data_IF_406405267176
#
_entry.id   IF_406405267176
#
_cell.length_a   1.000
_cell.length_b   1.000
_cell.length_c   1.000
_cell.angle_alpha   90.00
_cell.angle_beta   90.00
_cell.angle_gamma   90.00
#
_symmetry.space_group_name_H-M   'P 1'
#
loop_
_entity.id
_entity.type
_entity.pdbx_description
1 polymer ?
#
# COMPACT_ATOMS: atom_id res chain seq x y z
N UNK A 1 15.14 -0.06 -32.91
CA UNK A 1 16.21 -0.80 -31.59
C UNK A 1 15.06 -2.26 -30.86
N UNK A 2 15.26 -3.47 -31.25
CA UNK A 2 14.78 -4.21 -30.46
C UNK A 2 13.94 -3.68 -29.60
N UNK A 3 12.59 -4.64 -29.78
CA UNK A 3 11.51 -4.07 -28.63
C UNK A 3 11.86 -4.90 -27.40
N UNK A 4 12.08 -4.02 -26.54
CA UNK A 4 13.02 -4.68 -24.88
C UNK A 4 11.04 -5.38 -23.95
N UNK A 5 11.43 -6.78 -24.49
CA UNK A 5 10.22 -7.32 -23.97
C UNK A 5 10.38 -7.24 -22.29
N UNK A 6 9.45 -6.97 -21.31
CA UNK A 6 9.78 -6.96 -20.11
C UNK A 6 8.94 -8.02 -19.63
N UNK A 7 9.17 -8.80 -18.17
CA UNK A 7 8.70 -9.87 -17.54
C UNK A 7 6.74 -9.15 -17.19
N UNK A 8 5.85 -9.18 -17.26
CA UNK A 8 5.12 -8.93 -16.88
C UNK A 8 4.79 -9.33 -15.21
N UNK A 9 5.44 -7.71 -14.57
CA UNK A 9 5.49 -7.65 -13.34
C UNK A 9 4.01 -6.86 -12.54
N UNK A 10 3.68 -8.01 -11.48
CA UNK A 10 2.74 -6.70 -10.73
C UNK A 10 3.42 -6.56 -9.40
N UNK A 11 3.77 -5.09 -9.30
CA UNK A 11 4.23 -4.72 -7.34
C UNK A 11 2.97 -4.06 -7.04
N UNK A 12 3.17 -3.79 -5.82
CA UNK A 12 2.29 -4.06 -4.72
C UNK A 12 2.51 -3.00 -3.29
N UNK A 13 2.18 -1.76 -2.93
CA UNK A 13 2.91 -1.39 -1.85
C UNK A 13 1.78 -1.14 -0.93
N UNK A 14 2.28 -1.57 0.72
CA UNK A 14 1.04 -0.86 1.52
C UNK A 14 1.71 -0.36 2.69
N UNK A 15 1.41 0.56 3.15
CA UNK A 15 1.48 1.42 4.08
C UNK A 15 1.07 0.62 5.60
N UNK A 16 2.26 -0.03 6.79
CA UNK A 16 2.51 -0.21 7.82
C UNK A 16 1.94 0.71 8.62
N UNK A 17 0.26 0.79 8.87
CA UNK A 17 -0.45 1.61 9.38
C UNK A 17 -1.49 0.76 10.77
N UNK A 18 -1.48 -0.57 11.22
CA UNK A 18 -1.72 -1.35 11.93
C UNK A 18 -3.52 -1.13 11.54
N UNK A 19 -3.88 -2.29 12.65
CA UNK A 19 -5.50 -2.69 12.69
C UNK A 19 -6.20 -2.82 10.68
N UNK A 20 -5.38 -4.03 10.58
CA UNK A 20 -6.02 -4.73 9.67
C UNK A 20 -7.41 -5.23 9.62
N UNK A 21 -8.70 -4.70 9.26
CA UNK A 21 -9.97 -5.06 8.72
C UNK A 21 -10.31 -5.85 8.08
N UNK A 22 -12.04 -6.72 7.97
CA UNK A 22 -12.32 -7.43 6.54
C UNK A 22 -12.23 -6.62 5.26
N UNK A 23 -12.65 -4.94 5.43
CA UNK A 23 -11.98 -4.24 4.35
C UNK A 23 -10.76 -3.75 3.54
N UNK A 24 -9.66 -4.00 4.39
CA UNK A 24 -8.60 -4.20 3.80
C UNK A 24 -8.54 -5.87 3.19
N UNK A 25 -9.11 -7.08 3.98
CA UNK A 25 -9.21 -8.21 3.17
C UNK A 25 -9.97 -8.81 2.19
N UNK A 26 -10.97 -8.12 1.87
CA UNK A 26 -11.31 -8.05 0.84
C UNK A 26 -11.54 -6.88 -0.43
N UNK A 27 -11.36 -5.87 0.00
CA UNK A 27 -10.78 -5.06 -0.49
C UNK A 27 -9.67 -4.78 -1.83
N UNK A 28 -8.45 -5.77 -0.98
CA UNK A 28 -7.33 -5.76 -1.72
C UNK A 28 -6.39 -7.53 -1.72
N UNK A 29 -6.28 -7.96 -0.37
CA UNK A 29 -5.64 -9.07 0.25
C UNK A 29 -5.90 -10.36 -0.70
N UNK A 30 -7.42 -10.30 -0.54
CA UNK A 30 -7.41 -11.37 -1.57
C UNK A 30 -7.41 -11.91 -3.01
N UNK A 31 -7.26 -10.33 -3.40
CA UNK A 31 -7.31 -10.21 -4.86
C UNK A 31 -5.54 -10.52 -4.90
N UNK A 32 -4.94 -10.48 -4.19
CA UNK A 32 -3.44 -10.34 -4.21
C UNK A 32 -3.51 -12.00 -4.00
N UNK A 33 -3.55 -13.04 -3.48
CA UNK A 33 -3.67 -13.87 -3.47
C UNK A 33 -3.96 -14.84 -4.83
N UNK A 34 -5.53 -14.17 -5.02
CA UNK A 34 -5.80 -15.15 -6.43
C UNK A 34 -4.74 -14.31 -7.72
N UNK A 35 -4.13 -13.26 -7.55
CA UNK A 35 -3.11 -12.81 -8.41
C UNK A 35 -1.77 -13.63 -8.66
N UNK A 36 -1.32 -13.59 -7.52
CA UNK A 36 -0.14 -14.80 -7.30
C UNK A 36 -0.39 -16.35 -7.76
N UNK A 37 -1.43 -16.90 -7.93
CA UNK A 37 -2.10 -18.18 -7.86
C UNK A 37 -2.58 -18.39 -9.22
N UNK A 38 -2.41 -17.45 -9.72
CA UNK A 38 -3.30 -16.92 -11.38
C UNK A 38 -1.80 -17.52 -12.40
N UNK A 39 -0.21 -17.04 -11.87
CA UNK A 39 0.37 -17.24 -12.42
C UNK A 39 1.15 -17.09 -13.69
N UNK A 40 0.05 -15.61 -13.75
CA UNK A 40 0.67 -14.80 -15.39
C UNK A 40 1.61 -13.71 -14.71
N UNK A 41 2.08 -13.07 -13.83
CA UNK A 41 2.95 -12.28 -13.34
C UNK A 41 3.90 -12.66 -12.11
N UNK A 42 4.84 -12.37 -12.39
CA UNK A 42 5.90 -11.94 -10.85
C UNK A 42 4.61 -10.81 -9.95
N UNK A 43 5.16 -11.31 -8.60
CA UNK A 43 3.81 -10.37 -7.96
C UNK A 43 5.18 -10.06 -6.66
N UNK A 44 5.21 -8.78 -6.26
CA UNK A 44 6.18 -7.88 -5.20
C UNK A 44 5.21 -7.40 -4.59
N UNK A 45 4.71 -7.64 -3.05
CA UNK A 45 4.58 -6.85 -2.32
C UNK A 45 5.34 -6.45 -0.78
N UNK A 46 5.23 -4.99 -1.03
CA UNK A 46 6.60 -4.18 -0.68
C UNK A 46 5.61 -3.64 0.74
N UNK A 47 5.50 -4.06 1.90
CA UNK A 47 5.54 -2.69 3.45
C UNK A 47 6.41 -1.81 2.90
N UNK A 48 5.46 -0.66 3.18
CA UNK A 48 6.24 0.95 2.74
C UNK A 48 6.49 1.62 3.84
N UNK A 49 7.05 1.33 4.86
CA UNK A 49 7.89 1.63 5.98
C UNK A 49 8.28 3.43 6.14
N UNK A 50 8.73 3.61 4.65
CA UNK A 50 9.36 4.50 4.57
C UNK A 50 8.31 6.01 4.25
N UNK A 51 7.43 5.73 3.30
CA UNK A 51 6.13 6.37 3.12
C UNK A 51 5.83 6.84 4.27
N UNK A 52 5.03 5.89 5.55
CA UNK A 52 4.65 6.20 6.52
C UNK A 52 5.21 7.20 7.53
N UNK A 53 6.48 7.38 7.21
CA UNK A 53 6.86 8.91 8.34
C UNK A 53 6.37 10.07 7.20
N UNK A 54 6.17 10.39 6.29
CA UNK A 54 6.05 11.04 5.58
C UNK A 54 5.54 12.01 5.64
N UNK A 55 4.09 12.08 6.36
CA UNK A 55 3.42 13.04 6.67
C UNK A 55 3.34 13.48 8.04
N UNK A 56 3.66 12.38 8.94
CA UNK A 56 3.99 12.48 10.53
C UNK A 56 4.66 11.81 10.82
N UNK A 57 6.21 11.69 11.37
CA UNK A 57 6.91 10.57 12.20
C UNK A 57 5.86 9.90 13.28
N UNK A 58 6.09 8.21 13.35
CA UNK A 58 5.43 7.54 13.42
C UNK A 58 6.43 7.49 15.13
N UNK A 59 5.82 6.86 16.12
CA UNK A 59 6.53 5.90 17.04
C UNK A 59 7.55 4.68 16.76
N UNK A 60 8.61 4.62 16.94
CA UNK A 60 9.72 3.49 16.40
C UNK A 60 8.81 2.32 16.56
N UNK A 61 8.21 2.08 18.04
CA UNK A 61 7.86 0.70 18.11
C UNK A 61 6.58 0.56 17.38
N UNK A 62 5.79 1.47 17.69
CA UNK A 62 4.63 1.65 16.53
C UNK A 62 4.78 0.70 15.19
N UNK A 63 5.53 1.78 14.64
CA UNK A 63 5.75 1.43 13.02
C UNK A 63 6.48 0.19 13.04
N UNK A 64 7.05 -0.70 13.62
CA UNK A 64 7.42 -2.06 13.84
C UNK A 64 6.49 -2.86 14.02
N UNK A 65 5.67 -2.80 15.42
CA UNK A 65 5.06 -3.91 15.62
C UNK A 65 3.66 -3.32 14.18
N UNK A 66 3.37 -2.62 13.86
CA UNK A 66 2.29 -2.24 12.40
C UNK A 66 3.09 -3.08 10.95
N UNK A 67 4.20 -2.49 10.85
CA UNK A 67 4.94 -3.63 9.57
C UNK A 67 5.17 -4.98 9.71
N UNK A 68 5.20 -5.41 11.20
CA UNK A 68 5.34 -7.18 11.88
C UNK A 68 3.58 -7.62 11.55
N UNK A 69 2.39 -6.84 11.63
CA UNK A 69 1.47 -7.21 11.69
C UNK A 69 0.80 -6.72 10.26
N UNK A 70 1.20 -6.68 9.46
CA UNK A 70 1.13 -5.99 8.01
C UNK A 70 1.55 -7.33 7.46
N UNK A 71 2.46 -7.68 7.88
CA UNK A 71 3.54 -8.75 7.16
C UNK A 71 2.54 -10.55 7.35
N UNK A 72 2.13 -10.88 8.75
CA UNK A 72 1.35 -11.54 9.30
C UNK A 72 0.08 -11.39 8.82
N UNK A 73 -0.76 -10.60 8.55
CA UNK A 73 -2.03 -10.27 7.51
C UNK A 73 -2.01 -11.08 6.46
N UNK A 74 -1.01 -10.45 5.58
CA UNK A 74 -0.46 -10.81 4.20
C UNK A 74 -0.45 -12.30 4.16
N UNK A 75 0.76 -13.01 4.94
CA UNK A 75 1.19 -14.35 4.78
C UNK A 75 -0.42 -14.95 5.42
N UNK A 76 -1.16 -15.12 6.53
CA UNK A 76 -2.37 -15.87 6.82
C UNK A 76 -3.27 -15.56 6.11
N UNK A 77 -3.37 -14.31 5.28
CA UNK A 77 -4.64 -14.13 3.77
C UNK A 77 -4.01 -15.10 2.65
N UNK A 78 -2.88 -15.78 2.73
CA UNK A 78 -2.91 -16.91 1.36
C UNK A 78 -1.31 -15.93 0.96
N UNK A 79 -0.79 -15.11 1.12
CA UNK A 79 0.52 -14.76 0.14
C UNK A 79 0.87 -15.56 1.45
N UNK A 80 1.92 -16.55 -0.35
CA UNK A 80 2.80 -17.51 0.00
C UNK A 80 4.29 -16.47 -0.21
N UNK A 81 5.37 -16.54 0.40
CA UNK A 81 6.28 -15.93 -0.29
C UNK A 81 6.94 -16.38 -0.75
N UNK A 82 6.98 -17.75 -0.95
CA UNK A 82 7.84 -18.78 -2.03
C UNK A 82 6.76 -18.84 -3.44
N UNK A 83 5.70 -17.76 -3.33
CA UNK A 83 5.04 -17.74 -5.04
C UNK A 83 5.28 -16.31 -5.13
N UNK A 84 5.20 -15.25 -4.56
CA UNK A 84 5.25 -13.95 -4.41
C UNK A 84 6.79 -13.37 -3.53
N UNK A 85 6.90 -11.97 -3.89
CA UNK A 85 8.25 -11.61 -3.30
C UNK A 85 7.29 -10.49 -2.33
N UNK A 86 7.60 -10.87 -0.76
CA UNK A 86 7.28 -10.15 0.07
C UNK A 86 8.34 -9.66 1.00
N UNK A 87 8.27 -8.15 0.83
CA UNK A 87 9.15 -7.53 2.26
C UNK A 87 8.95 -6.30 2.38
N UNK A 88 10.20 -5.51 3.36
CA UNK A 88 9.85 -4.29 3.93
C UNK A 88 10.58 -3.48 3.48
N UNK A 89 10.29 -2.27 2.48
CA UNK A 89 10.60 -1.26 2.11
C UNK A 89 12.02 -0.74 2.58
N UNK A 90 12.38 -0.31 4.04
CA UNK A 90 13.52 0.21 4.27
C UNK A 90 15.12 -0.94 4.24
N UNK A 91 14.65 -1.91 4.27
CA UNK A 91 15.25 -3.11 4.24
C UNK A 91 16.11 -3.52 2.60
N UNK A 92 15.65 -2.61 1.81
CA UNK A 92 16.65 -2.64 0.31
C UNK A 92 16.66 -1.03 -0.17
N UNK A 93 17.85 -0.97 0.37
CA UNK A 93 18.78 0.90 0.29
C UNK A 93 18.14 0.86 -1.30
N UNK A 94 18.25 0.48 -2.07
CA UNK A 94 17.97 0.76 -3.51
C UNK A 94 17.08 1.38 -4.10
N UNK A 95 16.00 1.50 -3.48
CA UNK A 95 14.92 2.17 -3.19
C UNK A 95 15.03 3.51 -3.40
N UNK A 96 15.75 3.74 -1.84
CA UNK A 96 15.86 5.43 -1.68
C UNK A 96 17.41 5.85 -2.57
N UNK A 97 18.18 4.73 -3.17
CA UNK A 97 19.23 5.05 -4.13
C UNK A 97 18.21 5.81 -5.15
N UNK A 98 17.68 5.12 -6.15
CA UNK A 98 16.83 4.99 -7.07
C UNK A 98 16.24 6.65 -6.79
N UNK A 99 15.18 6.76 -5.68
CA UNK A 99 14.46 7.92 -5.75
C UNK A 99 15.70 9.15 -5.76
N UNK A 100 16.51 9.04 -5.31
CA UNK A 100 17.31 10.25 -5.26
C UNK A 100 17.76 10.29 -6.83
N UNK A 101 17.96 9.66 -7.36
CA UNK A 101 18.31 9.71 -9.18
C UNK A 101 17.09 10.48 -9.64
N UNK A 102 15.83 9.77 -9.67
CA UNK A 102 14.48 10.43 -9.76
C UNK A 102 14.13 11.67 -9.43
N UNK A 103 14.48 12.08 -8.36
CA UNK A 103 14.44 13.42 -7.54
C UNK A 103 15.19 14.39 -8.97
N UNK A 104 16.34 14.19 -9.21
CA UNK A 104 17.19 14.73 -10.46
C UNK A 104 16.82 14.85 -11.69
N UNK A 105 15.46 13.94 -12.04
CA UNK A 105 14.41 13.69 -12.93
C UNK A 105 13.52 14.36 -13.44
N UNK A 106 12.66 14.26 -12.21
CA UNK A 106 11.19 14.75 -11.90
C UNK A 106 11.37 16.62 -11.34
N UNK A 107 10.83 16.84 -11.86
CA UNK A 107 10.01 18.59 -12.01
C UNK A 107 9.41 18.63 -10.82
N UNK A 108 10.26 19.80 -10.45
CA UNK A 108 9.46 20.62 -9.24
C UNK A 108 7.79 20.88 -9.60
N UNK A 109 7.45 21.37 -10.67
CA UNK A 109 6.39 21.85 -11.26
C UNK A 109 5.83 20.57 -11.15
N UNK A 110 5.77 18.99 -11.30
CA UNK A 110 4.92 18.07 -11.74
C UNK A 110 4.43 17.75 -9.80
N UNK A 111 5.77 18.03 -9.21
CA UNK A 111 4.99 17.43 -7.64
C UNK A 111 4.31 18.40 -7.61
N UNK A 112 4.40 19.79 -7.46
CA UNK A 112 3.84 20.85 -6.87
C UNK A 112 2.17 20.80 -7.36
N UNK A 113 2.02 20.09 -8.61
CA UNK A 113 0.89 19.84 -9.10
C UNK A 113 -0.56 19.00 -8.35
N UNK A 114 0.43 17.60 -7.73
CA UNK A 114 -0.14 16.45 -6.95
C UNK A 114 -1.34 17.27 -6.09
N UNK A 115 -2.34 16.85 -6.14
CA UNK A 115 -3.63 16.48 -5.66
C UNK A 115 -3.17 16.33 -4.23
N UNK A 116 -3.16 15.30 -3.74
CA UNK A 116 -2.17 14.76 -2.43
C UNK A 116 -1.66 15.90 -2.08
N UNK A 117 -0.44 16.71 -2.71
CA UNK A 117 0.47 17.26 -2.09
C UNK A 117 -0.44 18.78 -1.18
N UNK A 118 -1.33 19.30 -2.37
CA UNK A 118 -2.30 20.26 -2.09
C UNK A 118 -3.15 20.17 -1.28
N UNK A 119 -3.93 19.05 -0.93
CA UNK A 119 -4.80 18.62 0.22
C UNK A 119 -3.69 18.57 1.59
N UNK A 120 -2.74 17.84 1.30
CA UNK A 120 -1.95 17.45 2.78
C UNK A 120 -0.96 18.83 3.09
N UNK A 121 -0.90 19.17 2.42
CA UNK A 121 0.22 20.66 2.85
C UNK A 121 -0.81 21.63 3.49
N UNK A 122 -1.95 21.79 2.70
CA UNK A 122 -2.95 22.93 3.02
C UNK A 122 -2.29 24.19 3.14
N UNK A 123 -3.05 24.62 3.96
CA UNK A 123 -2.36 26.45 3.63
C UNK A 123 -1.25 26.81 4.27
N UNK A 124 -0.52 26.01 4.38
CA UNK A 124 0.80 26.58 5.02
C UNK A 124 1.83 25.32 4.57
N UNK A 125 2.40 25.14 3.22
CA UNK A 125 2.61 25.01 2.72
C UNK A 125 4.18 24.15 3.07
N UNK A 126 5.09 25.38 3.70
CA UNK A 126 5.82 25.77 3.79
C UNK A 126 6.58 24.66 5.17
N UNK A 127 5.63 24.50 6.46
CA UNK A 127 5.57 23.79 7.16
C UNK A 127 5.11 22.13 6.94
N UNK A 128 4.98 22.01 5.93
CA UNK A 128 5.03 20.67 5.18
C UNK A 128 6.33 20.03 4.99
N UNK A 129 6.79 18.71 5.38
CA UNK A 129 8.17 17.97 5.09
C UNK A 129 8.07 18.00 3.74
N UNK A 130 9.78 17.82 3.79
CA UNK A 130 10.03 17.70 2.06
C UNK A 130 9.63 16.35 1.64
N UNK A 131 9.83 15.49 2.68
CA UNK A 131 9.30 13.97 2.58
C UNK A 131 7.79 13.81 1.93
N UNK A 132 6.69 14.48 2.57
CA UNK A 132 5.59 15.04 2.08
C UNK A 132 5.50 15.37 0.71
N UNK A 133 6.87 16.43 -0.06
CA UNK A 133 6.40 16.65 -1.10
C UNK A 133 7.10 15.63 -2.25
N UNK A 134 8.36 14.81 -1.67
CA UNK A 134 8.87 14.54 -2.62
C UNK A 134 8.57 13.11 -3.11
N UNK A 135 8.06 12.32 -1.87
CA UNK A 135 7.31 10.90 -2.11
C UNK A 135 6.77 10.19 -3.21
N UNK A 136 6.25 11.06 -4.34
CA UNK A 136 5.81 10.52 -6.10
C UNK A 136 7.02 9.97 -6.00
N UNK A 137 8.08 10.26 -5.81
CA UNK A 137 9.78 10.22 -6.40
C UNK A 137 10.70 8.85 -6.14
N UNK A 138 9.84 8.86 -4.65
CA UNK A 138 9.95 7.29 -3.84
C UNK A 138 9.26 6.24 -4.64
N UNK A 139 7.46 6.76 -4.63
CA UNK A 139 6.85 5.78 -5.01
C UNK A 139 7.29 4.90 -6.29
N UNK A 140 7.82 6.12 -7.26
CA UNK A 140 8.20 5.75 -8.73
C UNK A 140 9.26 4.93 -8.70
N UNK A 141 10.40 4.70 -8.03
CA UNK A 141 11.48 4.50 -7.58
C UNK A 141 10.78 2.72 -6.96
N UNK A 142 10.37 2.53 -5.80
CA UNK A 142 9.43 1.43 -5.19
C UNK A 142 8.97 0.78 -6.67
N UNK A 143 8.32 1.25 -7.37
CA UNK A 143 7.98 0.19 -8.92
C UNK A 143 8.69 0.19 -9.62
N UNK A 144 9.83 1.03 -10.35
CA UNK A 144 10.82 0.76 -11.39
C UNK A 144 11.75 0.05 -11.13
N UNK A 145 12.28 0.44 -9.98
CA UNK A 145 13.33 -0.61 -9.21
C UNK A 145 13.63 -1.95 -9.43
N UNK A 146 11.99 -2.87 -9.73
CA UNK A 146 11.83 -4.24 -10.07
C UNK A 146 11.57 -3.93 -11.30
N UNK A 147 10.85 -3.29 -12.43
CA UNK A 147 10.87 -3.02 -13.52
C UNK A 147 9.13 -3.36 -13.68
N UNK A 148 8.51 -3.47 -12.75
CA UNK A 148 7.39 -3.40 -12.62
C UNK A 148 6.26 -3.17 -13.66
N UNK A 149 5.76 -3.72 -14.53
CA UNK A 149 4.88 -3.52 -16.17
C UNK A 149 3.48 -3.10 -15.47
N UNK A 150 3.17 -3.49 -14.01
CA UNK A 150 1.35 -3.25 -13.64
C UNK A 150 1.52 -2.95 -12.36
N UNK A 151 0.58 -2.46 -12.06
CA UNK A 151 0.43 -1.55 -10.54
C UNK A 151 -1.11 -1.66 -10.06
N UNK A 152 -1.80 -2.12 -9.31
CA UNK A 152 -3.12 -2.08 -8.67
C UNK A 152 -3.28 -0.97 -8.32
N UNK A 153 -3.80 0.28 -9.00
CA UNK A 153 -4.23 1.79 -8.58
C UNK A 153 -5.52 1.73 -7.79
N UNK A 154 -5.74 2.07 -6.89
CA UNK A 154 -7.17 3.41 -6.39
C UNK A 154 -6.97 4.33 -7.33
N UNK A 155 -8.40 4.72 -7.24
CA UNK A 155 -8.41 6.15 -8.25
C UNK A 155 -8.20 7.06 -7.83
N UNK A 156 -7.76 6.96 -6.39
CA UNK A 156 -7.31 8.20 -5.72
C UNK A 156 -5.51 8.03 -6.33
N UNK A 157 -4.85 7.37 -6.20
CA UNK A 157 -3.60 7.15 -7.12
C UNK A 157 -2.48 6.80 -7.89
N UNK A 158 -3.88 7.14 -9.20
CA UNK A 158 -3.56 7.52 -10.24
C UNK A 158 -2.82 8.49 -10.91
N UNK A 159 -2.66 9.24 -10.09
CA UNK A 159 -1.85 10.75 -10.61
C UNK A 159 -0.46 10.38 -9.87
N UNK A 160 -0.16 9.48 -9.23
CA UNK A 160 1.34 9.32 -8.72
C UNK A 160 1.89 8.43 -9.60
N UNK A 161 1.19 7.36 -10.12
CA UNK A 161 1.39 6.37 -11.55
C UNK A 161 1.60 7.20 -12.63
N UNK A 162 0.90 7.98 -13.51
CA UNK A 162 1.39 9.18 -14.42
C UNK A 162 2.50 9.57 -14.36
N UNK A 163 3.15 10.46 -12.92
CA UNK A 163 4.50 10.77 -12.53
C UNK A 163 5.43 9.44 -12.71
N UNK A 164 5.20 8.38 -12.44
CA UNK A 164 5.67 7.27 -12.10
C UNK A 164 6.24 6.67 -14.01
N UNK A 165 4.84 7.16 -14.92
CA UNK A 165 5.09 6.61 -15.82
C UNK A 165 6.04 8.01 -17.03
N UNK A 166 5.96 9.52 -16.69
CA UNK A 166 6.59 10.48 -16.85
C UNK A 166 8.46 10.08 -16.64
N UNK A 167 8.48 9.73 -15.11
CA UNK A 167 9.47 9.92 -14.84
C UNK A 167 10.54 8.47 -15.63
N UNK A 168 9.97 7.39 -15.96
CA UNK A 168 10.40 6.46 -16.80
C UNK A 168 10.41 6.64 -18.30
N UNK A 169 9.77 7.15 -18.72
CA UNK A 169 9.56 7.98 -20.02
C UNK A 169 10.73 8.98 -20.33
N UNK A 170 11.19 10.35 -19.38
CA UNK A 170 11.94 11.01 -19.37
C UNK A 170 13.33 10.56 -19.25
N UNK A 171 13.21 9.22 -18.28
CA UNK A 171 14.56 8.83 -18.29
C UNK A 171 15.18 8.07 -19.15
N UNK A 172 14.47 7.17 -20.17
CA UNK A 172 14.66 6.48 -21.47
C UNK A 172 14.83 7.31 -22.16
N UNK A 173 14.31 8.39 -22.63
CA UNK A 173 14.64 9.46 -23.64
C UNK A 173 15.79 9.87 -23.54
N UNK A 174 15.77 10.73 -22.69
CA UNK A 174 16.77 11.74 -21.90
C UNK A 174 18.55 10.58 -22.11
N UNK A 175 18.23 9.41 -21.30
CA UNK A 175 19.45 8.40 -21.81
C UNK A 175 19.49 7.83 -22.86
N UNK A 176 18.65 8.13 -24.33
CA UNK A 176 18.54 7.06 -25.33
C UNK A 176 18.20 5.37 -25.12
N UNK A 177 17.76 5.09 -24.24
CA UNK A 177 17.27 3.83 -23.71
C UNK A 177 15.89 3.44 -23.30
N UNK A 178 16.03 1.99 -23.79
CA UNK A 178 14.61 1.04 -22.99
C UNK A 178 14.75 0.53 -21.83
N UNK A 179 15.01 1.26 -21.14
CA UNK A 179 15.39 0.98 -19.89
C UNK A 179 14.60 0.29 -18.46
N UNK A 180 13.45 1.09 -17.99
CA UNK A 180 12.71 1.19 -17.68
C UNK A 180 11.02 1.00 -18.41
N UNK A 181 10.06 0.03 -17.90
CA UNK A 181 9.09 -0.46 -18.36
C UNK A 181 8.06 1.25 -18.21
N UNK A 182 6.75 1.33 -19.21
CA UNK A 182 5.99 2.77 -19.01
C UNK A 182 4.67 1.65 -18.00
N UNK A 183 4.78 1.75 -16.96
CA UNK A 183 3.66 1.13 -16.28
C UNK A 183 2.39 1.24 -16.51
N UNK A 184 1.66 0.05 -16.69
CA UNK A 184 0.18 0.33 -16.46
C UNK A 184 -0.56 0.27 -15.44
N UNK A 185 -1.68 0.79 -15.23
CA UNK A 185 -2.79 0.78 -14.23
C UNK A 185 -3.41 -0.74 -14.28
N UNK A 186 -3.77 -1.40 -13.24
CA UNK A 186 -4.40 -3.10 -13.23
C UNK A 186 -5.76 -1.98 -12.42
N UNK A 187 -6.67 -1.89 -13.23
CA UNK A 187 -8.30 -1.70 -12.53
C UNK A 187 -8.89 -2.95 -12.65
N UNK A 188 -8.54 -3.59 -11.60
CA UNK A 188 -9.38 -4.64 -11.40
C UNK A 188 -11.09 -4.42 -10.73
N UNK A 189 -11.78 -4.80 -11.30
CA UNK A 189 -13.27 -4.24 -11.31
C UNK A 189 -13.74 -3.97 -9.64
N UNK A 190 -14.86 -3.26 -9.79
CA UNK A 190 -15.11 -2.54 -7.96
C UNK A 190 -14.66 -3.29 -6.83
N UNK A 191 -13.66 -3.41 -6.32
CA UNK A 191 -13.24 -3.65 -4.86
C UNK A 191 -14.72 -3.93 -4.05
N UNK A 192 -14.61 -4.91 -3.18
CA UNK A 192 -15.95 -4.82 -2.65
C UNK A 192 -15.85 -3.73 -1.43
N UNK A 193 -16.52 -3.13 -1.44
CA UNK A 193 -16.79 -2.21 -0.35
C UNK A 193 -17.78 -1.99 0.79
N UNK A 194 -16.55 -2.54 1.99
CA UNK A 194 -17.07 -3.09 2.98
C UNK A 194 -17.20 -1.52 3.85
N UNK A 195 -18.65 -1.85 4.61
CA UNK A 195 -19.18 -0.54 4.87
C UNK A 195 -19.12 -0.71 6.56
N UNK A 196 -19.72 0.18 7.25
CA UNK A 196 -19.44 0.20 8.66
C UNK A 196 -20.71 -0.61 9.38
N UNK A 197 -20.60 -1.27 10.30
CA UNK A 197 -21.49 -2.79 10.83
C UNK A 197 -22.11 -1.76 11.46
N UNK A 198 -21.95 -0.66 12.19
CA UNK A 198 -23.41 0.04 12.30
C UNK A 198 -24.36 0.76 11.46
N UNK A 199 -23.63 1.48 10.48
CA UNK A 199 -23.80 2.94 9.61
C UNK A 199 -23.08 2.35 7.96
N UNK A 200 -24.20 1.52 7.19
CA UNK A 200 -24.05 0.90 5.57
C UNK A 200 -23.43 2.25 4.63
N UNK A 201 -23.84 3.76 5.22
CA UNK A 201 -23.80 4.87 4.90
C UNK A 201 -22.05 5.24 4.69
N UNK A 202 -21.51 4.63 5.64
CA UNK A 202 -19.86 5.15 5.97
C UNK A 202 -19.16 3.75 5.43
N UNK A 203 -17.87 4.30 5.21
CA UNK A 203 -16.96 3.04 5.15
C UNK A 203 -16.26 2.62 6.20
N UNK A 204 -16.28 1.20 6.32
CA UNK A 204 -15.33 0.76 7.52
C UNK A 204 -14.06 1.30 7.88
N UNK A 205 -14.33 2.08 8.89
CA UNK A 205 -12.48 2.23 9.27
C UNK A 205 -11.90 1.52 10.85
N UNK A 206 -10.65 2.00 10.51
CA UNK A 206 -10.00 1.48 11.48
C UNK A 206 -9.85 2.57 12.78
N UNK A 207 -10.09 3.69 12.28
CA UNK A 207 -10.12 4.73 13.01
C UNK A 207 -11.85 5.30 13.37
N UNK A 208 -12.15 4.76 13.52
CA UNK A 208 -13.74 4.71 13.90
C UNK A 208 -13.58 4.49 15.80
N UNK A 209 -13.88 5.10 16.38
CA UNK A 209 -13.79 4.93 18.12
C UNK A 209 -14.49 3.66 18.43
N UNK A 210 -15.30 3.53 17.70
CA UNK A 210 -16.70 2.03 18.18
C UNK A 210 -16.16 1.07 17.59
N UNK A 211 -15.53 0.04 17.89
CA UNK A 211 -15.21 -1.09 17.87
C UNK A 211 -16.13 -2.04 16.88
N UNK A 212 -17.30 -1.92 17.59
CA UNK A 212 -18.10 -2.59 17.33
C UNK A 212 -19.02 -2.21 15.30
N UNK A 213 -17.90 -1.43 15.17
CA UNK A 213 -18.38 -0.75 13.32
C UNK A 213 -17.34 -1.27 12.67
N UNK A 214 -16.40 -2.33 13.00
CA UNK A 214 -15.71 -3.45 12.37
C UNK A 214 -15.43 -4.15 12.68
N UNK A 215 -15.09 -5.32 11.44
CA UNK A 215 -14.57 -6.48 11.72
C UNK A 215 -12.91 -6.09 11.63
N UNK A 216 -12.04 -6.60 12.56
CA UNK A 216 -10.32 -6.90 12.60
C UNK A 216 -10.01 -7.95 11.91
N UNK A 217 -9.05 -8.39 11.14
CA UNK A 217 -8.57 -9.81 11.03
C UNK A 217 -7.76 -10.50 12.56
N UNK A 218 -7.86 -9.73 13.15
CA UNK A 218 -7.16 -10.03 14.80
C UNK A 218 -7.76 -10.57 15.55
N UNK A 219 -9.46 -10.34 15.51
CA UNK A 219 -10.86 -10.49 16.20
C UNK A 219 -10.99 -12.01 16.14
N UNK A 220 -11.29 -12.68 17.60
CA UNK A 220 -11.58 -14.05 17.54
C UNK A 220 -12.68 -14.58 16.73
N UNK A 221 -12.78 -15.58 16.58
CA UNK A 221 -14.30 -16.26 16.24
C UNK A 221 -15.51 -16.09 16.75
N UNK A 222 -15.34 -15.72 17.86
CA UNK A 222 -16.71 -15.44 18.69
C UNK A 222 -17.01 -13.68 18.87
N UNK A 223 -15.43 -12.81 18.58
CA UNK A 223 -15.73 -11.52 18.13
C UNK A 223 -16.54 -10.94 16.75
N UNK A 224 -16.03 -11.76 15.99
CA UNK A 224 -16.73 -11.74 15.04
C UNK A 224 -18.11 -12.05 14.72
N UNK A 225 -18.31 -13.19 15.50
CA UNK A 225 -19.87 -13.70 15.44
C UNK A 225 -20.54 -12.62 16.30
N UNK A 226 -20.08 -12.18 17.34
CA UNK A 226 -20.90 -11.04 18.47
C UNK A 226 -21.15 -9.79 17.64
N UNK A 227 -19.88 -9.34 16.71
CA UNK A 227 -19.81 -8.01 15.61
C UNK A 227 -21.14 -7.93 14.41
N UNK A 228 -21.34 -9.09 14.17
CA UNK A 228 -22.14 -9.62 13.09
C UNK A 228 -23.82 -9.38 13.27
N UNK A 229 -23.68 -10.56 14.39
CA UNK A 229 -24.80 -10.23 15.33
C UNK A 229 -25.38 -9.16 15.74
N UNK A 230 -24.83 -7.78 16.11
CA UNK A 230 -24.97 -7.13 16.49
C UNK A 230 -24.88 -5.53 15.05
N UNK A 231 -24.50 -5.91 13.65
CA UNK A 231 -24.43 -5.25 12.88
C UNK A 231 -26.29 -4.26 12.46
N UNK A 232 -26.27 -3.33 12.59
CA UNK A 232 -27.38 -2.17 12.04
C UNK A 232 -28.00 -2.93 10.87
N UNK A 233 -29.29 -3.15 10.69
CA UNK A 233 -30.36 -3.55 9.76
C UNK A 233 -31.41 -2.99 9.55
N UNK A 234 -32.11 -2.80 8.50
CA UNK A 234 -33.52 -2.43 8.42
C UNK A 234 -34.54 -3.40 8.90
N UNK A 235 -35.66 -2.41 9.05
CA UNK A 235 -36.84 -3.81 9.49
C UNK A 235 -37.62 -4.66 8.51
N UNK A 236 -37.00 -4.28 7.40
CA UNK A 236 -37.49 -5.18 6.07
C UNK A 236 -37.19 -6.63 5.98
N UNK A 237 -37.87 -7.46 5.62
CA UNK A 237 -36.70 -8.80 5.26
C UNK A 237 -35.85 -8.65 4.36
N UNK A 238 -35.10 -9.72 3.54
CA UNK A 238 -34.32 -9.38 2.61
C UNK A 238 -35.05 -9.23 1.36
N UNK A 239 -34.74 -8.47 0.75
CA UNK A 239 -35.49 -8.46 -1.02
C UNK A 239 -34.95 -9.94 -1.51
N UNK A 240 -35.68 -9.98 -2.93
CA UNK A 240 -35.68 -11.09 -3.80
C UNK A 240 -34.80 -10.49 -4.86
N UNK A 241 -34.85 -9.60 -5.60
CA UNK A 241 -33.73 -8.82 -6.46
C UNK A 241 -32.89 -8.12 -5.86
N UNK A 242 -31.61 -8.08 -6.39
CA UNK A 242 -30.25 -6.79 -5.84
C UNK A 242 -30.56 -5.43 -6.21
N UNK A 243 -31.54 -5.50 -7.28
CA UNK A 243 -31.75 -3.85 -7.43
C UNK A 243 -32.61 -3.41 -5.85
N UNK A 244 -33.10 -4.14 -5.20
CA UNK A 244 -34.21 -3.58 -4.46
C UNK A 244 -32.84 -3.52 -3.24
N UNK A 245 -31.48 -3.79 -3.47
CA UNK A 245 -31.10 -3.11 -2.29
C UNK A 245 -30.68 -1.85 -2.52
N UNK A 246 -31.12 -0.71 -3.43
CA UNK A 246 -30.61 0.44 -3.46
C UNK A 246 -31.81 1.35 -2.30
N UNK A 247 -31.03 1.78 -1.71
CA UNK A 247 -31.61 3.29 -0.89
C UNK A 247 -31.38 2.39 0.54
N UNK A 248 -31.11 0.54 0.76
CA UNK A 248 -30.99 0.15 1.86
C UNK A 248 -29.39 -0.64 2.47
N UNK A 249 -28.83 0.74 2.45
CA UNK A 249 -27.23 0.42 2.94
C UNK A 249 -26.75 -0.64 3.68
N UNK A 250 -27.78 -0.45 4.98
CA UNK A 250 -27.35 -1.35 5.76
C UNK A 250 -27.65 -2.95 5.38
N UNK A 251 -28.40 -4.02 4.59
CA UNK A 251 -28.67 -4.67 4.44
C UNK A 251 -28.11 -4.80 3.10
N UNK A 252 -28.07 -3.90 2.05
CA UNK A 252 -26.61 -3.77 1.15
C UNK A 252 -25.22 -4.61 1.22
N UNK A 253 -24.37 -3.67 2.69
CA UNK A 253 -23.23 -3.90 3.38
C UNK A 253 -23.27 -5.43 3.27
N UNK A 254 -24.65 -6.00 4.53
CA UNK A 254 -24.09 -7.25 4.93
C UNK A 254 -24.32 -8.57 4.15
N UNK A 255 -24.86 -8.21 2.88
CA UNK A 255 -25.67 -9.01 1.69
C UNK A 255 -23.70 -9.05 0.91
N UNK A 256 -23.39 -8.15 0.64
CA UNK A 256 -22.02 -7.87 -0.54
C UNK A 256 -20.75 -8.27 0.52
N UNK A 257 -20.83 -8.61 1.78
CA UNK A 257 -20.12 -9.09 2.90
C UNK A 257 -19.77 -10.78 2.25
N UNK A 258 -21.25 -11.45 3.05
CA UNK A 258 -21.97 -12.54 2.43
C UNK A 258 -21.36 -12.83 1.15
N UNK A 259 -21.91 -12.44 -0.12
CA UNK A 259 -21.43 -12.72 -1.17
C UNK A 259 -19.69 -12.58 -1.23
N UNK A 260 -18.94 -11.41 -1.08
CA UNK A 260 -17.13 -11.84 -0.79
C UNK A 260 -16.72 -12.88 -0.40
N UNK A 261 -17.66 -13.17 1.33
CA UNK A 261 -16.60 -14.03 1.22
C UNK A 261 -17.15 -15.38 1.31
N UNK A 262 -18.38 -15.71 0.75
CA UNK A 262 -18.63 -16.76 -0.16
C UNK A 262 -18.35 -16.86 -2.17
N UNK A 263 -17.75 -16.22 -2.57
CA UNK A 263 -17.09 -16.14 -4.05
C UNK A 263 -18.21 -16.25 -4.53
N UNK A 264 -19.49 -15.42 -4.12
CA UNK A 264 -20.91 -15.51 -4.87
C UNK A 264 -21.45 -14.04 -4.77
N UNK A 265 -22.24 -14.05 -5.93
CA UNK A 265 -23.20 -12.51 -6.43
C UNK A 265 -23.70 -12.66 -5.20
N UNK A 266 -24.23 -10.96 -5.22
CA UNK A 266 -25.60 -10.82 -4.14
C UNK A 266 -26.73 -11.05 -4.49
N UNK A 267 -26.70 -11.16 -6.14
CA UNK A 267 -28.16 -11.94 -6.57
C UNK A 267 -28.23 -13.44 -5.99
N UNK A 268 -27.01 -13.95 -5.95
CA UNK A 268 -27.12 -15.21 -5.45
C UNK A 268 -27.35 -15.43 -4.23
N UNK A 269 -26.81 -14.64 -3.01
CA UNK A 269 -27.11 -15.02 -1.49
C UNK A 269 -28.37 -14.10 -1.83
N UNK A 270 -29.51 -13.91 -2.28
CA UNK A 270 -30.66 -13.07 -1.98
C UNK A 270 -31.73 -14.35 -2.66
N UNK A 271 -31.19 -14.90 -3.55
CA UNK A 271 -32.09 -16.22 -4.37
C UNK A 271 -31.83 -17.24 -2.80
N UNK A 272 -30.88 -17.54 -1.71
CA UNK A 272 -31.15 -18.46 -0.89
C UNK A 272 -31.57 -17.72 0.30
N UNK A 273 -31.57 -16.42 0.36
CA UNK A 273 -32.09 -15.73 1.43
C UNK A 273 -33.28 -14.90 1.29
N UNK A 274 -33.94 -14.82 0.50
CA UNK A 274 -34.96 -13.87 0.24
C UNK A 274 -36.11 -14.45 1.48
N UNK A 275 -36.99 -13.16 1.60
CA UNK A 275 -37.93 -13.12 2.40
C UNK A 275 -37.38 -13.42 4.13
N UNK A 276 -36.20 -13.58 4.14
CA UNK A 276 -35.67 -14.31 5.61
C UNK A 276 -35.56 -12.89 6.49
N UNK A 277 -35.56 -12.81 7.52
CA UNK A 277 -35.38 -11.85 8.51
C UNK A 277 -33.99 -11.77 9.12
N UNK A 278 -33.63 -10.45 9.18
CA UNK A 278 -31.85 -10.49 9.39
C UNK A 278 -31.51 -11.00 10.34
N UNK A 279 -32.52 -11.57 11.49
CA UNK A 279 -32.05 -12.52 12.82
C UNK A 279 -31.12 -13.64 12.18
N UNK A 280 -32.03 -14.42 10.88
CA UNK A 280 -31.05 -15.96 10.72
C UNK A 280 -30.30 -15.57 9.66
N UNK A 281 -30.36 -14.12 8.83
CA UNK A 281 -29.30 -13.76 7.45
C UNK A 281 -27.76 -14.07 8.76
N UNK A 282 -27.82 -12.55 9.85
CA UNK A 282 -27.18 -12.89 10.28
C UNK A 282 -26.04 -13.90 10.81
N UNK A 283 -26.76 -14.80 11.38
CA UNK A 283 -26.39 -16.44 11.92
C UNK A 283 -25.71 -17.01 10.43
N UNK A 284 -25.93 -16.83 9.77
CA UNK A 284 -25.43 -17.44 8.42
C UNK A 284 -23.90 -16.70 7.83
N UNK A 285 -24.48 -15.33 8.10
CA UNK A 285 -23.20 -14.38 7.72
C UNK A 285 -22.00 -14.68 8.74
N UNK A 286 -22.74 -14.68 10.22
CA UNK A 286 -21.64 -14.64 10.99
C UNK A 286 -20.79 -16.55 11.23
N UNK A 287 -21.32 -17.32 10.48
CA UNK A 287 -20.60 -18.79 10.54
C UNK A 287 -19.59 -18.80 9.59
N UNK A 288 -20.07 -18.53 8.32
CA UNK A 288 -19.26 -18.02 6.69
C UNK A 288 -17.88 -16.83 7.05
N UNK A 289 -17.83 -15.81 8.21
CA UNK A 289 -17.39 -15.03 8.27
C UNK A 289 -16.41 -15.75 9.10
N UNK A 290 -16.81 -16.36 10.53
CA UNK A 290 -15.97 -17.36 11.20
C UNK A 290 -15.26 -18.30 10.85
N UNK A 291 -15.30 -19.14 9.73
CA UNK A 291 -14.89 -20.12 8.88
C UNK A 291 -13.83 -19.82 8.15
N UNK A 292 -14.21 -18.43 7.21
CA UNK A 292 -13.04 -17.79 6.44
C UNK A 292 -11.95 -16.96 7.13
N UNK A 293 -12.63 -16.36 8.35
CA UNK A 293 -11.79 -15.26 8.91
C UNK A 293 -11.12 -15.83 10.13
N UNK A 294 -11.78 -16.89 11.00
CA UNK A 294 -11.22 -17.43 12.28
C UNK A 294 -9.40 -17.77 11.59
N UNK A 295 -9.21 -18.99 10.91
CA UNK A 295 -8.00 -19.28 10.81
C UNK A 295 -7.09 -18.11 10.12
N UNK A 296 -7.32 -17.20 9.18
CA UNK A 296 -6.11 -16.24 9.06
C UNK A 296 -5.84 -15.41 11.05
N UNK A 297 -6.78 -15.23 11.76
CA UNK A 297 -6.93 -14.11 12.65
C UNK A 297 -5.60 -15.65 13.43
N UNK A 298 -5.89 -16.90 13.44
CA UNK A 298 -4.95 -17.64 14.32
C UNK A 298 -3.95 -17.83 14.08
N UNK A 299 -3.45 -17.67 12.01
CA UNK A 299 -2.34 -17.75 11.53
C UNK A 299 -1.74 -16.17 11.93
N UNK A 300 -2.21 -15.12 11.94
CA UNK A 300 -1.65 -14.11 12.21
C UNK A 300 -1.26 -13.92 13.81
N UNK A 301 -2.14 -14.40 14.74
CA UNK A 301 -1.84 -14.46 16.62
C UNK A 301 -0.62 -15.47 16.37
N UNK A 302 -0.40 -16.69 15.61
CA UNK A 302 0.77 -17.31 15.18
C UNK A 302 2.34 -16.64 15.02
N UNK A 303 2.22 -16.25 14.18
CA UNK A 303 2.96 -15.49 13.49
C UNK A 303 3.53 -14.30 14.33
N UNK A 304 2.96 -12.95 15.21
CA UNK A 304 3.30 -12.24 15.93
C UNK A 304 3.47 -12.97 17.42
N UNK A 305 3.75 -14.02 17.69
CA UNK A 305 3.94 -14.45 18.76
C UNK A 305 5.80 -15.22 18.39
N UNK A 306 5.77 -15.31 17.35
CA UNK A 306 7.08 -15.68 16.29
C UNK A 306 7.39 -14.07 15.56
N UNK A 307 8.28 -13.43 16.37
CA UNK A 307 8.88 -12.23 15.42
C UNK A 307 9.73 -12.85 15.11
N UNK A 308 10.93 -13.79 14.94
CA UNK A 308 11.74 -14.31 14.46
C UNK A 308 11.16 -14.96 12.80
N UNK A 309 9.80 -15.29 12.58
CA UNK A 309 9.76 -15.76 11.42
C UNK A 309 9.50 -14.65 10.64
N UNK A 310 8.77 -13.69 11.20
CA UNK A 310 8.71 -12.80 10.59
C UNK A 310 9.64 -12.29 9.72
N UNK A 311 10.59 -11.83 10.80
CA UNK A 311 11.73 -11.06 10.54
C UNK A 311 12.73 -11.94 9.78
N UNK A 312 12.56 -13.39 9.52
CA UNK A 312 13.51 -14.23 8.20
C UNK A 312 12.75 -14.35 7.46
N UNK A 313 11.59 -14.13 7.12
CA UNK A 313 10.64 -13.99 5.94
C UNK A 313 11.18 -12.52 5.17
N UNK A 314 11.54 -11.32 6.08
CA UNK A 314 12.09 -10.14 5.13
C UNK A 314 13.72 -10.58 4.97
N UNK A 315 14.44 -11.10 6.13
CA UNK A 315 15.78 -11.08 5.76
C UNK A 315 16.03 -12.17 4.81
N UNK A 316 15.73 -13.01 4.72
CA UNK A 316 16.39 -14.39 4.06
C UNK A 316 15.51 -14.74 2.24
N UNK A 317 14.46 -14.01 1.85
CA UNK A 317 14.60 -14.01 0.81
C UNK A 317 13.62 -12.87 0.27
N UNK A 318 13.49 -11.92 0.99
CA UNK A 318 13.20 -10.17 0.43
C UNK A 318 14.85 -10.16 -0.69
N UNK A 319 15.98 -9.76 0.38
CA UNK A 319 16.94 -9.61 -0.45
C UNK A 319 17.64 -10.65 -1.52
N UNK A 320 17.35 -11.83 -1.59
CA UNK A 320 18.24 -12.40 -2.25
C UNK A 320 17.62 -12.92 -3.89
N UNK A 321 15.96 -13.06 -3.73
CA UNK A 321 15.34 -13.47 -4.66
C UNK A 321 15.00 -12.10 -5.91
N UNK A 322 15.30 -10.94 -5.47
CA UNK A 322 15.25 -9.96 -6.69
C UNK A 322 16.21 -10.00 -7.50
N UNK A 323 17.53 -10.50 -7.16
CA UNK A 323 18.01 -10.45 -7.84
C UNK A 323 18.45 -11.61 -8.99
N UNK A 324 17.81 -12.44 -8.91
CA UNK A 324 18.48 -13.98 -9.62
C UNK A 324 17.72 -14.27 -10.32
N UNK A 325 16.23 -13.67 -10.97
CA UNK A 325 15.22 -14.01 -11.83
C UNK A 325 16.20 -13.40 -13.60
N UNK A 326 17.10 -12.67 -13.51
CA UNK A 326 17.85 -12.57 -15.20
C UNK A 326 18.39 -14.05 -15.72
N UNK A 327 18.25 -14.47 -16.38
CA UNK A 327 19.02 -14.60 -17.69
C UNK A 327 20.47 -13.83 -18.10
N UNK A 328 21.26 -14.04 -17.93
CA UNK A 328 22.39 -13.23 -18.39
C UNK A 328 22.21 -13.10 -19.15
N UNK A 329 21.87 -11.86 -19.85
CA UNK A 329 22.78 -11.37 -21.21
C UNK A 329 24.02 -11.58 -21.03
N UNK A 330 24.44 -11.88 -22.82
CA UNK A 330 26.12 -12.28 -22.47
C UNK A 330 27.40 -10.79 -22.09
N UNK A 331 27.96 -11.24 -21.58
CA UNK A 331 29.20 -10.77 -21.31
C UNK A 331 29.71 -9.84 -21.48
N UNK A 332 29.08 -8.19 -21.43
CA UNK A 332 29.35 -7.15 -22.53
C UNK A 332 29.31 -5.87 -21.15
N UNK A 333 28.12 -5.90 -20.54
CA UNK A 333 27.98 -4.75 -19.57
C UNK A 333 28.41 -5.20 -17.83
N UNK A 334 29.87 -4.96 -17.77
CA UNK A 334 30.09 -5.06 -16.29
C UNK A 334 29.67 -4.57 -15.51
N UNK A 335 28.47 -4.51 -14.75
CA UNK A 335 28.22 -3.82 -14.18
C UNK A 335 29.00 -3.54 -12.70
N UNK A 336 29.84 -3.27 -12.53
CA UNK A 336 31.02 -2.90 -11.75
C UNK A 336 31.12 -1.04 -12.04
N UNK A 337 30.85 -0.27 -12.02
CA UNK A 337 31.17 1.32 -12.53
C UNK A 337 30.64 1.69 -12.50
N UNK A 338 29.69 2.36 -12.25
CA UNK A 338 28.31 3.71 -12.42
C UNK A 338 27.67 4.15 -11.36
N UNK A 339 27.76 3.74 -10.51
CA UNK A 339 27.27 4.58 -8.98
C UNK A 339 28.09 5.20 -8.23
N UNK A 340 29.57 4.74 -8.53
CA UNK A 340 30.82 5.12 -7.63
C UNK A 340 31.47 6.00 -8.76
N UNK A 341 30.66 6.30 -10.17
CA UNK A 341 31.74 7.15 -11.33
C UNK A 341 30.67 8.31 -10.70
N UNK A 342 29.75 8.79 -9.68
CA UNK A 342 29.01 9.70 -9.57
C UNK A 342 28.80 10.61 -8.53
N UNK A 343 30.00 9.64 -7.73
CA UNK A 343 30.37 10.08 -6.47
C UNK A 343 32.23 10.32 -6.47
N UNK A 344 32.74 9.92 -7.71
CA UNK A 344 34.05 10.31 -7.43
C UNK A 344 34.54 11.54 -7.60
N UNK A 345 35.48 13.06 -7.31
CA UNK A 345 35.80 13.94 -7.16
C UNK A 345 37.08 13.61 -8.46
N UNK A 346 36.06 14.19 -9.72
CA UNK A 346 37.30 13.95 -11.04
C UNK A 346 38.39 15.07 -10.26
N UNK A 347 39.54 14.40 -10.05
CA UNK A 347 40.83 15.74 -9.51
C UNK A 347 40.80 16.59 -10.48
N UNK A 348 40.24 17.60 -10.46
CA UNK A 348 40.49 19.27 -10.79
C UNK A 348 41.93 19.31 -10.71
N UNK A 349 42.92 18.72 -11.71
CA UNK A 349 44.40 19.44 -11.82
C UNK A 349 43.94 21.18 -11.85
N UNK A 350 44.09 21.43 -10.38
CA UNK A 350 44.14 22.90 -10.39
C UNK A 350 45.72 23.94 -10.69
N UNK A 351 45.68 24.07 -12.01
CA UNK A 351 46.81 24.94 -11.95
C UNK A 351 47.21 26.60 -10.57
N UNK A 352 47.82 26.52 -10.23
CA UNK A 352 48.34 27.29 -9.33
C UNK A 352 48.08 28.59 -9.63
N UNK A 353 46.98 29.33 -9.15
CA UNK A 353 47.02 30.96 -8.75
C UNK A 353 47.18 31.25 -7.50
N UNK A 354 47.68 32.81 -7.98
CA UNK A 354 47.88 33.55 -6.59
C UNK A 354 47.32 33.38 -5.64
N UNK A 355 47.56 34.02 -4.02
CA UNK A 355 46.60 33.91 -3.09
C UNK A 355 46.19 35.87 -2.60
N UNK A 356 45.13 35.05 -1.93
CA UNK A 356 44.33 37.16 -1.86
C UNK A 356 43.28 36.82 -0.77
N UNK A 357 43.36 36.99 1.00
CA UNK A 357 42.30 37.14 1.89
C UNK A 357 41.18 36.95 2.11
N UNK A 358 40.61 37.12 3.69
CA UNK A 358 39.13 36.03 4.12
C UNK A 358 38.42 37.43 4.43
N UNK A 359 37.07 36.72 4.62
CA UNK A 359 36.27 37.20 5.66
C UNK A 359 34.84 37.01 5.83
N UNK A 360 35.13 36.15 7.43
CA UNK A 360 34.07 36.17 8.77
C UNK A 360 32.82 35.60 8.23
N UNK A 361 32.14 35.08 9.39
CA UNK A 361 31.40 34.47 9.67
C UNK A 361 30.59 35.66 10.29
N UNK A 362 29.28 35.24 10.43
CA UNK A 362 28.29 35.96 11.08
C UNK A 362 26.84 35.43 12.03
N UNK A 363 26.93 34.82 13.07
CA UNK A 363 25.85 33.97 13.97
C UNK A 363 24.58 35.06 14.57
N UNK A 364 23.43 34.60 13.85
CA UNK A 364 22.09 35.29 14.64
C UNK A 364 20.84 34.88 14.40
N UNK A 365 19.88 34.17 15.18
CA UNK A 365 19.42 34.54 16.31
C UNK A 365 18.53 33.67 16.87
N UNK A 366 18.28 33.31 17.90
CA UNK A 366 17.66 31.95 18.56
C UNK A 366 15.95 32.41 18.82
N UNK A 367 15.10 31.36 18.30
CA UNK A 367 13.74 31.27 18.68
C UNK A 367 12.97 30.74 19.64
N UNK A 368 12.62 30.73 20.65
CA UNK A 368 11.80 30.04 21.67
C UNK A 368 10.31 29.43 21.43
N UNK A 369 10.11 28.38 22.27
CA UNK A 369 8.78 27.47 21.27
C UNK A 369 7.35 28.12 22.19
N UNK A 370 6.81 28.45 21.85
CA UNK A 370 4.86 28.46 22.22
C UNK A 370 4.14 26.97 21.63
N UNK A 371 3.85 26.90 23.07
CA UNK A 371 2.59 25.59 23.30
C UNK A 371 0.92 25.86 22.61
N UNK A 372 0.18 25.04 22.68
CA UNK A 372 -1.05 24.79 22.62
C UNK A 372 -1.84 24.56 21.22
N UNK A 373 -2.82 23.67 20.37
CA UNK A 373 -3.58 23.41 21.19
C UNK A 373 -4.35 22.21 20.03
N UNK A 374 -4.39 21.33 19.94
CA UNK A 374 -5.78 20.67 19.67
C UNK A 374 -6.05 20.42 18.21
N UNK A 375 -6.52 19.31 18.03
CA UNK A 375 -7.91 18.39 17.21
C UNK A 375 -7.35 18.84 15.71
N UNK A 376 -7.19 17.90 14.79
CA UNK A 376 -7.37 17.78 13.52
C UNK A 376 -7.70 16.51 12.98
N UNK A 377 -9.10 16.03 12.69
CA UNK A 377 -10.77 15.04 13.02
C UNK A 377 -9.55 14.11 11.41
N UNK A 378 -9.21 13.15 11.73
CA UNK A 378 -9.00 12.78 10.28
C UNK A 378 -10.22 11.60 9.48
N UNK A 379 -10.28 12.25 8.45
CA UNK A 379 -10.80 11.30 7.38
C UNK A 379 -10.23 10.04 7.16
N UNK A 380 -11.13 9.13 6.86
CA UNK A 380 -11.59 7.75 6.74
C UNK A 380 -10.50 7.38 5.29
N UNK A 381 -9.00 6.72 5.63
CA UNK A 381 -8.47 6.44 4.67
C UNK A 381 -9.07 4.92 4.07
N UNK A 382 -9.18 5.02 2.53
CA UNK A 382 -9.18 4.34 1.23
C UNK A 382 -8.48 2.76 1.55
N UNK A 383 -8.98 1.80 1.97
CA UNK A 383 -8.68 0.51 1.78
C UNK A 383 -8.72 0.19 -0.42
N UNK A 384 -7.29 0.75 -0.78
CA UNK A 384 -7.22 -0.01 -2.05
C UNK A 384 -5.24 0.62 -1.66
N UNK A 385 -5.00 -0.74 -1.84
CA UNK A 385 -3.84 -0.38 -2.26
C UNK A 385 -2.97 0.49 -3.52
N UNK A 386 -2.71 1.59 -2.99
CA UNK A 386 -1.16 1.76 -2.63
C UNK A 386 -0.94 2.89 -2.22
N UNK A 387 0.12 3.30 -0.81
CA UNK A 387 0.42 4.34 -0.44
C UNK A 387 -0.82 5.54 -0.36
#
# INVERSE_FOLDING_TARGET
MPETQFTPRVFSGIQPSGGLTLGNYLGAMKRFVTMQDAGTHETVYCMVDLHAITAKLLDPAELRDNTRELCAGFIAAGIDPEKSILFNQSQVPEHTQLAWIFNCVARMGWMGRMTQWKDKAGKNAEAASLGLFAYPALMAADILIYHATHVPVGDDQKQHLELTRDIAAKFNHDYGVAFFPITEPVIEGAATRVMNLQDGTKKMSKSDPSDKTRINLTDSADAIARKIRKAKTDPDPLPEAAADLEGRPDARNLVNIYAALADTTPQQVLDQHAGALFGHFKVALADIAVDKLAPISTEMARLKNDPAEIDRTFGSRGRTRPRDRRPDPEPDLRYRGHVAQLSAPRRLRLSPGRPGKPATLGLSRVFRPSRDATSLRRRGVSATTFV
#
